data_IF_970791106594
#
_entry.id   IF_970791106594
#
_cell.length_a   1.000
_cell.length_b   1.000
_cell.length_c   1.000
_cell.angle_alpha   90.00
_cell.angle_beta   90.00
_cell.angle_gamma   90.00
#
_symmetry.space_group_name_H-M   'P 1'
#
loop_
_entity.id
_entity.type
_entity.pdbx_description
1 polymer ?
#
# COMPACT_ATOMS: atom_id res chain seq x y z
N UNK A 1 7.62 15.45 2.37
CA UNK A 1 7.18 14.95 1.14
C UNK A 1 8.22 13.94 -0.14
N UNK A 2 7.59 13.02 -0.09
CA UNK A 2 8.30 12.34 -1.37
C UNK A 2 7.89 13.10 -2.79
N UNK A 3 9.00 13.76 -3.46
CA UNK A 3 8.82 14.37 -5.06
C UNK A 3 8.24 13.10 -6.00
N UNK A 4 7.44 13.47 -6.37
CA UNK A 4 6.27 12.80 -7.51
C UNK A 4 7.40 12.23 -8.65
N UNK A 5 8.25 13.26 -8.97
CA UNK A 5 8.92 13.08 -10.33
C UNK A 5 10.07 12.09 -9.56
N UNK A 6 10.72 12.12 -8.54
CA UNK A 6 11.42 10.89 -8.20
C UNK A 6 10.98 9.75 -8.10
N UNK A 7 9.30 9.50 -7.66
CA UNK A 7 9.03 8.32 -7.65
C UNK A 7 8.61 8.00 -9.13
N UNK A 8 8.39 8.95 -10.18
CA UNK A 8 7.92 8.60 -11.96
C UNK A 8 9.26 7.87 -12.04
N UNK A 9 10.42 8.47 -11.59
CA UNK A 9 12.01 8.26 -12.02
C UNK A 9 12.37 6.62 -11.68
N UNK A 10 11.88 6.39 -10.32
CA UNK A 10 12.03 5.23 -9.99
C UNK A 10 11.25 4.00 -10.57
N UNK A 11 9.82 3.94 -10.93
CA UNK A 11 9.18 3.41 -11.29
C UNK A 11 9.78 3.00 -12.90
N UNK A 12 9.70 4.22 -13.66
CA UNK A 12 10.70 4.12 -14.72
C UNK A 12 11.81 2.89 -14.98
N UNK A 13 12.54 3.01 -13.94
CA UNK A 13 13.75 2.53 -13.83
C UNK A 13 13.31 0.80 -13.15
N UNK A 14 12.44 0.60 -13.31
CA UNK A 14 11.45 -0.69 -12.51
C UNK A 14 11.79 -0.83 -11.35
N UNK A 15 11.67 -0.11 -10.34
CA UNK A 15 11.76 0.15 -8.92
C UNK A 15 10.34 -0.11 -8.45
N UNK A 16 9.90 -0.59 -7.64
CA UNK A 16 8.71 -0.29 -6.65
C UNK A 16 8.82 0.31 -5.79
N UNK A 17 7.53 1.27 -5.46
CA UNK A 17 8.23 2.28 -4.54
C UNK A 17 6.44 2.22 -4.42
N UNK A 18 7.11 2.17 -2.09
CA UNK A 18 5.87 1.53 -1.55
C UNK A 18 5.70 2.92 -0.81
N UNK A 19 4.49 3.57 -0.69
CA UNK A 19 4.01 4.82 0.08
C UNK A 19 3.11 4.75 1.48
N UNK A 20 3.54 4.96 2.73
CA UNK A 20 3.03 4.82 3.77
C UNK A 20 2.17 6.19 4.05
N UNK A 21 1.13 6.44 3.43
CA UNK A 21 0.25 7.90 3.65
C UNK A 21 -0.93 7.39 4.09
N UNK A 22 -1.54 9.08 5.00
CA UNK A 22 -3.01 8.70 5.45
C UNK A 22 -3.91 8.69 3.91
N UNK A 23 -5.40 8.47 4.19
CA UNK A 23 -6.44 8.41 3.39
C UNK A 23 -6.18 10.07 2.49
N UNK A 24 -6.11 11.14 2.95
CA UNK A 24 -5.82 12.43 2.42
C UNK A 24 -4.95 12.71 0.89
N UNK A 25 -3.58 11.61 1.27
CA UNK A 25 -2.52 11.84 0.59
C UNK A 25 -2.77 10.45 -0.41
N UNK A 26 -3.43 9.56 0.01
CA UNK A 26 -3.73 8.06 -0.64
C UNK A 26 -4.99 9.09 -2.09
N UNK A 27 -5.66 9.84 -2.06
CA UNK A 27 -6.64 10.65 -2.65
C UNK A 27 -6.09 11.37 -3.78
N UNK A 28 -4.65 11.86 -2.84
CA UNK A 28 -3.72 12.62 -4.14
C UNK A 28 -3.13 11.58 -4.66
N UNK A 29 -2.85 10.69 -4.42
CA UNK A 29 -1.97 10.10 -5.12
C UNK A 29 -2.59 9.45 -6.60
N UNK A 30 -3.71 8.90 -5.91
CA UNK A 30 -4.67 8.49 -7.26
C UNK A 30 -5.03 9.23 -8.17
N UNK A 31 -5.10 10.68 -7.76
CA UNK A 31 -5.48 11.73 -8.82
C UNK A 31 -3.80 12.31 -9.94
N UNK A 32 -3.17 11.60 -9.31
CA UNK A 32 -1.72 12.19 -9.75
C UNK A 32 -1.37 11.33 -10.65
N UNK A 33 -1.50 10.18 -9.87
CA UNK A 33 -1.09 8.81 -10.67
C UNK A 33 -2.23 7.59 -10.86
N UNK A 34 -2.97 7.72 -11.59
CA UNK A 34 -4.02 6.39 -11.68
C UNK A 34 -4.13 5.58 -12.16
N UNK A 35 -2.65 4.97 -11.96
CA UNK A 35 -2.20 3.29 -12.06
C UNK A 35 -1.54 3.11 -11.15
N UNK A 36 -1.24 3.77 -9.95
CA UNK A 36 -1.29 3.46 -8.46
C UNK A 36 -2.04 2.53 -7.90
N UNK A 37 -1.82 1.68 -7.11
CA UNK A 37 -2.24 0.39 -6.09
C UNK A 37 -2.54 0.96 -4.57
N UNK A 38 -3.61 1.27 -4.77
CA UNK A 38 -4.25 1.24 -3.25
C UNK A 38 -4.26 0.17 -2.25
N UNK A 39 -4.13 -0.03 -1.04
CA UNK A 39 -4.20 -0.97 -0.57
C UNK A 39 -4.27 -0.17 1.02
N UNK A 40 -5.11 -0.96 1.65
CA UNK A 40 -5.90 -0.42 2.98
C UNK A 40 -5.46 -1.75 4.38
N UNK A 41 -4.92 -1.40 4.95
CA UNK A 41 -4.40 -2.34 6.18
C UNK A 41 -5.56 -2.54 7.19
N UNK A 42 -6.36 -3.62 7.21
CA UNK A 42 -8.07 -3.44 8.42
C UNK A 42 -7.43 -4.22 9.49
N UNK A 43 -7.37 -3.74 10.66
CA UNK A 43 -7.20 -4.35 11.90
C UNK A 43 -8.02 -5.63 11.85
N UNK A 44 -8.32 -6.93 12.66
CA UNK A 44 -9.21 -7.74 12.86
C UNK A 44 -9.99 -7.49 14.03
N UNK A 45 -9.69 -6.59 14.77
CA UNK A 45 -11.12 -6.00 15.45
C UNK A 45 -10.58 -4.42 16.23
N UNK A 46 -11.16 -4.20 16.90
CA UNK A 46 -10.79 -3.05 17.80
C UNK A 46 -9.73 -2.83 19.02
N UNK A 47 -10.30 -3.65 19.78
CA UNK A 47 -9.58 -4.51 20.84
C UNK A 47 -8.16 -4.84 20.20
N UNK A 48 -8.23 -5.55 19.32
CA UNK A 48 -6.57 -5.96 18.74
C UNK A 48 -6.24 -4.84 18.45
N UNK A 49 -6.46 -4.11 18.05
CA UNK A 49 -6.08 -2.64 17.62
C UNK A 49 -5.25 -1.92 19.34
N UNK A 50 -6.22 -1.64 19.75
CA UNK A 50 -6.36 -1.12 21.02
C UNK A 50 -4.71 -1.73 21.65
N UNK A 51 -4.93 -3.12 21.79
CA UNK A 51 -4.01 -3.51 22.42
C UNK A 51 -2.63 -3.77 21.68
N UNK A 52 -2.39 -3.38 20.38
CA UNK A 52 -1.45 -3.17 19.86
C UNK A 52 -0.67 -1.77 19.89
N UNK A 53 -1.22 -0.66 19.97
CA UNK A 53 -1.16 0.32 20.18
C UNK A 53 -0.68 0.68 21.88
N UNK A 54 -1.03 -0.01 22.65
CA UNK A 54 -0.83 -0.04 24.24
C UNK A 54 0.71 -0.80 24.40
N UNK A 55 0.88 -2.18 23.27
CA UNK A 55 1.81 -2.29 23.41
C UNK A 55 3.23 -1.70 22.86
N UNK A 56 3.00 -1.23 21.98
CA UNK A 56 4.12 -0.52 20.86
C UNK A 56 4.53 0.74 21.73
N UNK A 57 3.30 1.75 22.25
CA UNK A 57 3.81 2.97 22.54
C UNK A 57 4.40 3.20 23.35
N UNK A 58 4.10 2.21 24.19
CA UNK A 58 4.29 2.56 25.85
C UNK A 58 3.65 4.38 26.29
N UNK A 59 2.39 4.32 26.02
CA UNK A 59 2.21 5.71 25.40
C UNK A 59 0.96 5.96 26.75
N UNK A 60 0.79 7.64 26.64
CA UNK A 60 -0.24 8.20 27.67
C UNK A 60 -1.54 7.54 26.99
N UNK A 61 -2.55 7.11 27.73
CA UNK A 61 -3.47 6.98 27.18
C UNK A 61 -4.67 7.83 26.17
N UNK A 62 -3.95 9.37 25.94
CA UNK A 62 -4.47 9.79 25.19
C UNK A 62 -3.98 10.31 23.77
N UNK A 63 -2.68 9.47 24.03
CA UNK A 63 -2.21 9.23 22.51
C UNK A 63 -2.44 8.02 21.61
N UNK A 64 -3.11 6.96 22.70
CA UNK A 64 -3.72 5.41 22.07
C UNK A 64 -5.19 6.15 21.25
N UNK A 65 -5.99 6.61 22.44
CA UNK A 65 -7.41 7.20 21.84
C UNK A 65 -7.32 8.06 20.72
N UNK A 66 -6.48 8.89 20.51
CA UNK A 66 -6.57 9.55 19.17
C UNK A 66 -5.83 9.08 17.94
N UNK A 67 -5.44 7.85 18.13
CA UNK A 67 -4.51 7.22 17.51
C UNK A 67 -6.11 5.94 16.93
N UNK A 68 -6.75 5.51 17.94
CA UNK A 68 -8.10 5.34 18.05
C UNK A 68 -8.67 5.35 16.91
N UNK A 69 -8.88 6.77 17.25
CA UNK A 69 -9.93 7.83 16.64
C UNK A 69 -9.16 7.80 14.81
N UNK A 70 -7.94 8.65 14.82
CA UNK A 70 -7.12 8.31 13.03
C UNK A 70 -7.36 7.07 12.78
N UNK A 71 -7.75 5.70 13.47
CA UNK A 71 -7.75 4.24 12.42
C UNK A 71 -9.44 4.23 11.86
N UNK A 72 -10.40 5.09 12.92
CA UNK A 72 -12.04 5.08 12.80
C UNK A 72 -11.99 6.24 11.45
N UNK A 73 -11.46 6.96 11.95
CA UNK A 73 -11.70 8.04 10.42
C UNK A 73 -10.95 7.21 8.95
N UNK A 74 -9.86 6.84 9.01
CA UNK A 74 -9.09 6.12 8.23
C UNK A 74 -10.67 5.09 7.30
N UNK A 75 -10.64 4.47 8.47
CA UNK A 75 -11.50 3.19 7.84
C UNK A 75 -12.96 3.76 7.00
N UNK A 76 -12.85 4.95 7.69
CA UNK A 76 -14.14 5.49 6.82
C UNK A 76 -14.10 5.41 5.09
N UNK A 77 -12.50 5.49 4.66
CA UNK A 77 -12.30 5.81 3.61
C UNK A 77 -12.26 4.41 3.07
N UNK A 78 -12.34 3.03 3.22
CA UNK A 78 -12.06 2.08 2.84
C UNK A 78 -12.11 1.25 1.48
N UNK A 79 -13.34 2.16 0.98
CA UNK A 79 -13.61 1.47 -0.57
C UNK A 79 -13.14 2.60 -1.33
N UNK A 80 -12.35 3.17 -0.92
CA UNK A 80 -11.87 4.33 -2.21
C UNK A 80 -10.03 3.60 -2.61
N UNK A 81 -9.81 2.49 -1.62
CA UNK A 81 -8.33 1.67 -2.00
C UNK A 81 -9.41 0.15 -2.87
N UNK A 82 -7.98 0.11 -3.74
CA UNK A 82 -7.83 -1.43 -4.68
C UNK A 82 -8.20 -2.70 -4.17
N UNK A 83 -7.91 -2.59 -2.88
CA UNK A 83 -7.13 -3.87 -2.11
C UNK A 83 -7.87 -3.77 -0.77
N UNK A 84 -7.71 -4.36 0.26
CA UNK A 84 -8.31 -4.80 1.62
C UNK A 84 -7.34 -6.02 2.19
N UNK A 85 -6.60 -5.21 3.21
CA UNK A 85 -5.82 -6.86 3.47
C UNK A 85 -5.83 -6.75 5.54
N UNK A 86 -6.14 -7.78 5.89
CA UNK A 86 -6.34 -7.73 7.26
C UNK A 86 -5.45 -8.51 7.85
N UNK A 87 -5.01 -7.44 8.64
CA UNK A 87 -3.34 -7.68 9.45
C UNK A 87 -3.73 -8.66 11.18
N UNK A 88 -4.45 -9.54 11.03
CA UNK A 88 -4.62 -10.93 11.83
C UNK A 88 -3.33 -11.14 12.60
N UNK A 89 -2.83 -11.99 11.29
CA UNK A 89 -1.27 -12.19 11.41
C UNK A 89 -0.13 -11.79 10.58
N UNK A 90 0.93 -11.28 11.13
CA UNK A 90 1.93 -10.53 10.39
C UNK A 90 2.09 -11.39 8.83
N UNK A 91 2.72 -12.50 9.45
CA UNK A 91 3.13 -13.49 8.14
C UNK A 91 2.33 -13.48 7.19
N UNK A 92 0.41 -13.63 7.08
CA UNK A 92 -0.51 -13.63 5.76
C UNK A 92 -0.81 -12.00 5.49
N UNK A 93 -0.58 -11.40 6.05
CA UNK A 93 -0.71 -9.70 5.57
C UNK A 93 0.67 -9.70 4.62
N UNK A 94 1.70 -10.13 5.28
CA UNK A 94 2.77 -9.92 4.29
C UNK A 94 2.76 -10.98 3.17
N UNK A 95 2.27 -11.98 3.15
CA UNK A 95 2.02 -12.75 2.09
C UNK A 95 0.86 -12.42 1.34
N UNK A 96 -0.18 -11.70 1.49
CA UNK A 96 -1.05 -11.09 0.41
C UNK A 96 -0.24 -9.79 0.21
N UNK A 97 0.30 -8.84 0.71
CA UNK A 97 1.17 -8.30 0.42
C UNK A 97 1.80 -8.22 -0.88
N UNK A 98 3.11 -8.85 -0.82
CA UNK A 98 3.96 -9.64 -2.13
C UNK A 98 2.92 -10.11 -2.80
N UNK A 99 1.61 -10.89 -2.77
CA UNK A 99 0.97 -10.97 -4.08
C UNK A 99 0.61 -10.29 -5.00
N UNK A 100 0.06 -9.20 -4.18
CA UNK A 100 -0.27 -8.00 -5.01
C UNK A 100 0.77 -6.93 -5.69
N UNK A 101 1.98 -7.27 -5.11
CA UNK A 101 3.28 -6.72 -5.51
C UNK A 101 3.64 -8.07 -7.02
N UNK A 102 3.69 -9.61 -6.87
CA UNK A 102 3.53 -9.96 -7.66
C UNK A 102 2.91 -10.05 -8.78
N UNK A 103 1.47 -10.13 -8.90
CA UNK A 103 0.28 -9.81 -9.39
C UNK A 103 0.64 -8.79 -10.23
N UNK A 104 0.64 -7.30 -9.61
CA UNK A 104 1.46 -6.07 -10.46
C UNK A 104 2.22 -6.15 -11.45
N UNK A 105 4.11 -7.17 -11.07
CA UNK A 105 5.13 -7.08 -11.94
C UNK A 105 4.39 -7.86 -13.26
N UNK A 106 3.42 -8.52 -13.19
CA UNK A 106 2.89 -9.62 -14.51
C UNK A 106 1.81 -8.78 -15.38
N UNK A 107 1.85 -7.66 -15.01
CA UNK A 107 0.90 -7.27 -15.75
C UNK A 107 1.79 -6.57 -17.70
N UNK A 108 0.80 -6.76 -18.18
CA UNK A 108 1.49 -6.94 -19.95
C UNK A 108 2.07 -5.38 -20.07
N UNK A 109 1.50 -4.53 -19.68
CA UNK A 109 2.31 -3.38 -19.53
C UNK A 109 3.85 -2.95 -18.97
N UNK A 110 3.91 -3.43 -17.94
CA UNK A 110 5.25 -3.53 -17.31
C UNK A 110 6.22 -5.22 -17.56
N UNK A 111 6.01 -5.41 -17.86
CA UNK A 111 6.19 -7.25 -18.44
C UNK A 111 7.08 -6.80 -19.69
N UNK A 112 6.48 -5.86 -20.82
CA UNK A 112 6.42 -5.67 -21.75
C UNK A 112 8.14 -4.76 -21.91
N UNK A 113 8.42 -4.51 -21.04
CA UNK A 113 9.51 -3.36 -20.84
C UNK A 113 10.55 -4.75 -20.49
N UNK A 114 10.21 -5.55 -19.29
CA UNK A 114 11.42 -6.61 -18.26
C UNK A 114 11.86 -7.42 -20.02
N UNK A 115 10.79 -7.39 -20.73
CA UNK A 115 10.90 -9.15 -21.70
C UNK A 115 11.11 -8.54 -22.86
N UNK A 116 11.20 -7.05 -23.04
CA UNK A 116 11.73 -6.74 -24.43
C UNK A 116 12.44 -7.65 -25.24
N UNK A 117 13.85 -8.01 -24.91
CA UNK A 117 15.00 -8.97 -25.74
C UNK A 117 14.74 -10.06 -26.12
N UNK A 118 13.77 -10.69 -25.04
CA UNK A 118 13.00 -12.22 -25.49
C UNK A 118 11.77 -11.66 -26.81
N UNK A 119 11.19 -10.35 -26.44
CA UNK A 119 9.87 -10.41 -27.17
C UNK A 119 10.19 -9.94 -28.76
N UNK A 120 11.25 -9.48 -28.59
CA UNK A 120 12.28 -8.78 -29.78
C UNK A 120 12.58 -9.94 -30.59
N UNK A 121 13.24 -10.74 -29.92
CA UNK A 121 14.07 -12.34 -30.72
C UNK A 121 12.64 -12.78 -31.29
N UNK A 122 11.59 -13.50 -30.12
CA UNK A 122 10.47 -14.03 -30.72
C UNK A 122 9.36 -13.23 -31.69
N UNK A 123 9.34 -11.82 -31.84
CA UNK A 123 8.87 -11.48 -33.00
C UNK A 123 9.56 -11.66 -34.55
N UNK A 124 11.05 -11.40 -34.36
CA UNK A 124 11.92 -11.53 -35.24
C UNK A 124 11.49 -12.35 -36.39
#
# INVERSE_FOLDING_TARGET
>A
GTSLDWVSKKIEAGVDIILEIDWQGAQQIREKMPESIGIFIVPPSWEVLEKRLQLRAQDKKSVIKKRMADAKAELAHYDEYDYLIVNENFSNALADLNAILRVRRLRCSIQKKELAPLLATLLS
#
